data_IF_142325439034
#
_entry.id   IF_142325439034
#
_cell.length_a   1.000
_cell.length_b   1.000
_cell.length_c   1.000
_cell.angle_alpha   90.00
_cell.angle_beta   90.00
_cell.angle_gamma   90.00
#
_symmetry.space_group_name_H-M   'P 1'
#
loop_
_entity.id
_entity.type
_entity.pdbx_description
1 polymer ?
#
# COMPACT_ATOMS: atom_id res chain seq x y z
N UNK A 1 -6.46 12.09 23.23
CA UNK A 1 -6.07 12.40 21.66
C UNK A 1 -4.71 11.54 21.55
N UNK A 2 -4.60 10.32 20.64
CA UNK A 2 -3.63 10.06 19.63
C UNK A 2 -2.92 10.95 18.86
N UNK A 3 -1.75 11.29 19.08
CA UNK A 3 -1.12 12.31 17.99
C UNK A 3 -0.81 11.11 17.14
N UNK A 4 -1.89 11.51 15.63
CA UNK A 4 -1.34 11.22 14.53
C UNK A 4 0.04 12.23 13.92
N UNK A 5 1.61 12.07 15.01
CA UNK A 5 2.13 12.75 14.21
C UNK A 5 2.41 12.95 12.86
N UNK A 6 2.61 13.55 12.05
CA UNK A 6 2.92 13.75 10.70
C UNK A 6 3.04 12.86 9.27
N UNK A 7 1.46 11.89 9.39
CA UNK A 7 1.60 11.14 8.40
C UNK A 7 2.38 11.35 6.95
N UNK A 8 2.19 12.97 6.77
CA UNK A 8 2.72 13.47 5.73
C UNK A 8 4.11 13.28 5.30
N UNK A 9 4.65 12.86 6.81
CA UNK A 9 6.19 12.73 6.29
C UNK A 9 6.76 11.20 7.08
N UNK A 10 5.47 10.06 6.79
CA UNK A 10 5.63 8.59 7.26
C UNK A 10 5.80 7.52 6.13
N UNK A 11 6.29 6.85 5.39
CA UNK A 11 5.83 5.54 4.70
C UNK A 11 5.61 4.14 5.65
N UNK A 12 4.56 3.94 5.24
CA UNK A 12 3.58 2.55 5.41
C UNK A 12 3.65 1.68 4.42
N UNK A 13 3.75 0.80 5.10
CA UNK A 13 4.17 -0.63 4.66
C UNK A 13 2.47 -1.97 4.73
N UNK A 14 2.20 -2.18 3.87
CA UNK A 14 0.71 -2.68 3.39
C UNK A 14 1.31 -4.72 3.09
N UNK A 15 1.22 -5.25 4.36
CA UNK A 15 1.37 -6.40 4.00
C UNK A 15 0.34 -7.53 4.38
N UNK A 16 -0.15 -8.21 3.79
CA UNK A 16 -1.12 -9.13 4.02
C UNK A 16 -0.46 -10.51 3.59
N UNK A 17 -1.19 -11.62 4.65
CA UNK A 17 -0.89 -13.28 4.22
C UNK A 17 -1.97 -13.22 3.11
N UNK A 18 -1.02 -14.69 2.19
CA UNK A 18 -1.81 -15.05 1.22
C UNK A 18 -3.79 -15.09 1.20
N UNK A 19 -4.07 -15.71 2.32
CA UNK A 19 -5.74 -15.73 2.37
C UNK A 19 -5.98 -14.57 2.84
N UNK A 20 -5.34 -13.76 3.34
CA UNK A 20 -5.90 -12.05 3.18
C UNK A 20 -5.97 -11.13 2.65
N UNK A 21 -5.31 -11.03 1.16
CA UNK A 21 -5.37 -10.21 -0.13
C UNK A 21 -6.55 -9.63 -0.13
N UNK A 22 -7.72 -10.33 -0.19
CA UNK A 22 -8.91 -9.92 -0.35
C UNK A 22 -9.16 -8.42 0.39
N UNK A 23 -9.38 -9.02 2.00
CA UNK A 23 -9.56 -8.32 3.25
C UNK A 23 -8.82 -7.10 2.98
N UNK A 24 -7.36 -7.19 2.69
CA UNK A 24 -6.28 -6.02 2.31
C UNK A 24 -6.76 -5.35 1.54
N UNK A 25 -7.33 -5.60 0.28
CA UNK A 25 -8.18 -4.60 -0.73
C UNK A 25 -9.50 -3.85 -0.15
N UNK A 26 -10.18 -4.74 0.12
CA UNK A 26 -11.44 -3.71 1.27
C UNK A 26 -10.78 -2.55 2.11
N UNK A 27 -10.00 -3.18 3.13
CA UNK A 27 -8.76 -2.08 3.76
C UNK A 27 -8.70 -1.06 2.89
N UNK A 28 -7.59 -1.33 2.18
CA UNK A 28 -7.46 -0.05 1.39
C UNK A 28 -7.85 1.02 0.64
N UNK A 29 -9.04 0.27 0.13
CA UNK A 29 -10.56 1.03 -0.63
C UNK A 29 -11.11 1.96 0.49
N UNK A 30 -11.91 1.38 1.32
CA UNK A 30 -12.25 1.94 2.69
C UNK A 30 -10.85 3.12 3.33
N UNK A 31 -10.06 2.69 3.25
CA UNK A 31 -9.16 3.64 3.69
C UNK A 31 -8.26 4.69 3.02
N UNK A 32 -8.93 4.55 2.19
CA UNK A 32 -8.18 4.81 0.72
C UNK A 32 -7.96 6.69 0.96
N UNK A 33 -8.35 7.43 1.49
CA UNK A 33 -8.27 9.10 1.96
C UNK A 33 -7.15 8.99 3.30
N UNK A 34 -7.29 8.09 4.24
CA UNK A 34 -6.02 8.19 5.07
C UNK A 34 -5.18 7.63 5.00
N UNK A 35 -4.53 6.60 4.22
CA UNK A 35 -3.54 5.93 3.27
C UNK A 35 -2.98 7.07 2.63
N UNK A 36 -3.79 7.56 2.00
CA UNK A 36 -3.33 8.91 0.62
C UNK A 36 -2.39 9.81 1.41
N UNK A 37 -2.63 10.18 2.86
CA UNK A 37 -2.30 11.11 3.30
C UNK A 37 -0.52 10.89 3.78
N UNK A 38 0.21 9.59 3.75
CA UNK A 38 1.16 9.34 4.05
C UNK A 38 1.98 9.56 2.79
N UNK A 39 3.50 9.71 3.17
CA UNK A 39 4.58 10.55 2.43
C UNK A 39 4.65 9.44 0.98
N UNK A 40 4.70 8.11 1.57
CA UNK A 40 4.96 7.10 0.88
C UNK A 40 4.08 5.76 1.37
N UNK A 41 3.79 4.77 0.08
CA UNK A 41 3.06 3.45 0.71
C UNK A 41 3.81 2.47 -0.36
N UNK A 42 3.96 1.43 0.80
CA UNK A 42 4.86 0.59 -0.39
C UNK A 42 3.92 -1.08 0.30
N UNK A 43 3.85 -1.63 -0.56
CA UNK A 43 3.68 -3.36 -0.53
C UNK A 43 4.72 -4.51 -0.87
N UNK A 44 4.47 -5.51 -0.31
CA UNK A 44 5.58 -7.06 -0.44
C UNK A 44 5.01 -7.79 -1.24
N UNK A 45 5.87 -8.48 -2.76
CA UNK A 45 5.38 -9.87 -2.82
C UNK A 45 3.91 -9.74 -3.72
N UNK A 46 3.09 -10.91 -3.90
CA UNK A 46 2.05 -10.96 -4.41
C UNK A 46 1.00 -10.33 -3.82
N UNK A 47 0.98 -9.48 -2.86
CA UNK A 47 0.34 -8.58 -2.83
C UNK A 47 0.71 -7.45 -3.45
N UNK A 48 1.84 -7.37 -4.00
CA UNK A 48 2.12 -6.46 -5.34
C UNK A 48 1.42 -6.45 -6.47
N UNK A 49 1.19 -7.73 -6.96
CA UNK A 49 -0.12 -8.68 -8.17
C UNK A 49 -0.93 -7.45 -7.71
N UNK A 50 -1.39 -7.41 -6.23
CA UNK A 50 -2.61 -6.89 -5.50
C UNK A 50 -2.14 -5.16 -6.00
N UNK A 51 -0.75 -4.70 -5.97
CA UNK A 51 -0.15 -3.26 -6.03
C UNK A 51 -1.01 -2.83 -7.72
N UNK A 52 -0.91 -3.65 -8.73
CA UNK A 52 -1.30 -3.28 -10.23
C UNK A 52 -2.53 -2.50 -9.54
N UNK A 53 -3.80 -3.76 -8.92
CA UNK A 53 -5.13 -3.52 -8.56
C UNK A 53 -5.29 -2.75 -7.71
N UNK A 54 -4.12 -1.80 -6.97
CA UNK A 54 -4.18 -0.74 -5.89
C UNK A 54 -3.78 0.38 -6.33
N UNK A 55 -3.21 0.33 -7.47
CA UNK A 55 -2.94 1.38 -8.76
C UNK A 55 -4.20 1.50 -9.17
N UNK A 56 -5.02 0.87 -9.77
CA UNK A 56 -5.74 0.95 -10.63
C UNK A 56 -6.88 1.24 -9.92
N UNK A 57 -7.44 0.92 -8.88
CA UNK A 57 -8.65 1.20 -7.76
C UNK A 57 -8.06 2.91 -7.39
N UNK A 58 -6.90 3.48 -7.07
CA UNK A 58 -6.82 4.51 -6.81
C UNK A 58 -6.86 5.45 -7.74
N UNK A 59 -6.71 5.11 -9.02
CA UNK A 59 -6.69 5.92 -10.37
C UNK A 59 -8.19 5.86 -10.54
N UNK A 60 -9.20 5.21 -10.59
CA UNK A 60 -11.07 4.95 -10.39
C UNK A 60 -11.35 5.94 -9.48
N UNK A 61 -10.42 6.22 -8.02
CA UNK A 61 -11.11 7.38 -7.06
C UNK A 61 -10.34 8.64 -7.39
N UNK A 62 -9.24 8.49 -8.28
CA UNK A 62 -8.79 10.28 -9.11
C UNK A 62 -7.50 10.23 -8.46
N UNK A 63 -6.83 9.26 -8.20
CA UNK A 63 -5.34 9.26 -8.19
C UNK A 63 -4.73 9.51 -9.41
N UNK A 64 -3.69 10.82 -9.98
CA UNK A 64 -2.80 10.97 -10.41
C UNK A 64 -2.40 9.39 -11.69
N UNK A 65 -3.46 9.43 -12.72
CA UNK A 65 -2.95 8.06 -13.78
C UNK A 65 -1.24 7.97 -13.77
N UNK A 66 -0.58 9.02 -13.33
CA UNK A 66 1.06 8.53 -14.31
C UNK A 66 2.03 8.79 -12.54
N UNK A 67 1.06 8.78 -11.41
CA UNK A 67 1.86 8.26 -10.08
C UNK A 67 1.39 6.95 -9.75
N UNK A 68 2.63 5.91 -9.16
CA UNK A 68 1.86 4.78 -8.64
C UNK A 68 1.56 5.62 -7.04
N UNK A 69 0.49 5.12 -6.77
CA UNK A 69 -0.46 4.96 -5.37
C UNK A 69 0.66 4.21 -4.49
N UNK A 70 0.83 2.91 -4.49
CA UNK A 70 1.81 1.88 -3.99
C UNK A 70 2.57 1.53 -4.44
N UNK A 71 4.09 1.54 -4.37
CA UNK A 71 5.12 0.95 -4.59
C UNK A 71 5.25 -0.22 -4.19
N UNK A 72 5.82 -1.66 -5.25
CA UNK A 72 5.85 -2.53 -4.82
C UNK A 72 7.39 -3.12 -4.76
N UNK A 73 7.70 -3.69 -4.30
CA UNK A 73 9.10 -4.56 -3.55
C UNK A 73 8.49 -6.11 -4.13
N UNK A 74 9.64 -7.18 -3.83
CA UNK A 74 9.57 -8.27 -3.79
C UNK A 74 8.81 -8.91 -2.90
N UNK A 75 8.75 -10.53 -3.40
CA UNK A 75 7.85 -11.36 -2.14
C UNK A 75 9.14 -11.96 -0.97
N UNK A 76 8.32 -11.33 0.64
CA UNK A 76 8.79 -11.85 1.49
C UNK A 76 9.72 -13.24 1.12
N UNK A 77 9.07 -14.28 0.38
CA UNK A 77 10.14 -15.53 0.63
C UNK A 77 11.30 -15.29 -0.75
N UNK A 78 11.43 -14.14 -1.23
CA UNK A 78 12.17 -14.04 -2.55
C UNK A 78 12.77 -12.73 -1.65
N UNK A 79 12.62 -12.11 -0.88
CA UNK A 79 14.00 -11.29 0.17
C UNK A 79 12.72 -9.41 0.09
N UNK A 80 11.91 -9.58 0.08
CA UNK A 80 11.02 -8.65 0.28
C UNK A 80 11.05 -7.84 1.11
N UNK A 81 11.27 -8.44 2.64
CA UNK A 81 11.39 -7.73 3.72
C UNK A 81 12.40 -6.99 3.95
N UNK A 82 13.73 -7.88 3.31
CA UNK A 82 14.85 -7.10 3.52
C UNK A 82 15.10 -5.90 2.61
N UNK A 83 14.32 -5.66 1.51
CA UNK A 83 13.59 -4.26 0.47
C UNK A 83 13.84 -3.02 1.82
N UNK A 84 12.70 -3.34 2.63
CA UNK A 84 11.87 -2.37 3.60
C UNK A 84 12.70 -2.15 4.61
N UNK A 85 13.53 -2.90 5.13
CA UNK A 85 14.07 -2.98 6.71
C UNK A 85 14.86 -1.73 6.54
#
# INVERSE_FOLDING_TARGET
>A
MQQFQALESQVVTLIAHDTRKSEMMEFAAEHFDLLSRFAGRVATGTTGTTGSQRNALAWSKGWPAQQAWVTCYQSDPLGGDAQIA
#
